data_IF_518104618607
#
_entry.id   IF_518104618607
#
_cell.length_a   1.000
_cell.length_b   1.000
_cell.length_c   1.000
_cell.angle_alpha   90.00
_cell.angle_beta   90.00
_cell.angle_gamma   90.00
#
_symmetry.space_group_name_H-M   'P 1'
#
loop_
_entity.id
_entity.type
_entity.pdbx_description
1 polymer ?
#
# COMPACT_ATOMS: atom_id res chain seq x y z
N UNK A 1 18.91 -38.94 33.45
CA UNK A 1 18.44 -37.02 33.22
C UNK A 1 19.27 -36.80 32.05
N UNK A 2 18.74 -36.46 30.47
CA UNK A 2 18.75 -35.46 29.79
C UNK A 2 18.25 -35.57 28.25
N UNK A 3 17.14 -35.15 28.13
CA UNK A 3 16.08 -34.73 27.01
C UNK A 3 16.83 -33.80 26.00
N UNK A 4 17.89 -34.07 24.87
CA UNK A 4 17.93 -32.85 24.29
C UNK A 4 16.94 -31.83 23.54
N UNK A 5 16.46 -30.72 24.26
CA UNK A 5 15.61 -29.97 23.62
C UNK A 5 16.11 -29.11 22.29
N UNK A 6 15.09 -30.26 21.32
CA UNK A 6 15.00 -29.50 20.44
C UNK A 6 14.79 -28.00 20.46
N UNK A 7 16.00 -27.04 20.46
CA UNK A 7 15.72 -25.45 20.08
C UNK A 7 15.45 -25.44 18.96
N UNK A 8 14.02 -25.10 18.35
CA UNK A 8 13.70 -24.89 16.89
C UNK A 8 14.18 -23.26 17.09
N UNK A 9 15.11 -23.19 16.24
CA UNK A 9 15.73 -21.73 16.02
C UNK A 9 14.64 -20.79 15.56
N UNK A 10 14.09 -19.62 16.36
CA UNK A 10 13.10 -18.82 15.46
C UNK A 10 13.50 -17.95 14.93
N UNK A 11 13.59 -18.40 13.47
CA UNK A 11 13.56 -17.34 12.22
C UNK A 11 12.74 -16.36 12.37
N UNK A 12 12.96 -14.95 13.37
CA UNK A 12 13.02 -13.73 13.42
C UNK A 12 12.94 -13.33 11.59
N UNK A 13 12.21 -13.59 10.95
CA UNK A 13 11.79 -13.16 9.47
C UNK A 13 10.88 -12.13 9.54
N UNK A 14 11.00 -11.45 8.40
CA UNK A 14 10.37 -9.56 8.40
C UNK A 14 8.47 -9.94 8.34
N UNK A 15 7.87 -10.62 9.93
CA UNK A 15 6.54 -9.95 9.88
C UNK A 15 6.28 -8.84 9.87
N UNK A 16 6.68 -8.03 10.51
CA UNK A 16 6.44 -6.48 10.75
C UNK A 16 5.86 -6.03 9.33
N UNK A 17 6.34 -6.16 8.04
CA UNK A 17 5.87 -5.46 6.74
C UNK A 17 4.76 -5.87 6.31
N UNK A 18 4.27 -7.41 6.22
CA UNK A 18 2.86 -8.14 5.61
C UNK A 18 2.32 -7.52 6.70
N UNK A 19 2.55 -7.86 7.86
CA UNK A 19 1.29 -7.50 9.11
C UNK A 19 1.27 -5.45 8.94
N UNK A 20 1.96 -5.21 8.78
CA UNK A 20 1.66 -3.54 8.53
C UNK A 20 0.99 -3.32 7.47
N UNK A 21 0.59 -4.28 5.95
CA UNK A 21 0.09 -4.17 5.09
C UNK A 21 -1.05 -4.59 5.24
N UNK A 22 -1.56 -5.61 5.82
CA UNK A 22 -2.61 -6.04 6.32
C UNK A 22 -3.64 -5.21 7.10
N UNK A 23 -3.04 -4.49 8.15
CA UNK A 23 -3.84 -3.44 9.30
C UNK A 23 -4.09 -2.50 8.07
N UNK A 24 -3.24 -1.77 7.25
CA UNK A 24 -3.19 -0.70 6.23
C UNK A 24 -4.75 -1.27 5.21
N UNK A 25 -4.71 -2.18 4.95
CA UNK A 25 -6.01 -3.18 3.69
C UNK A 25 -7.05 -2.58 4.43
N UNK A 26 -7.31 -2.97 6.08
CA UNK A 26 -8.55 -3.33 6.84
C UNK A 26 -8.76 -1.77 6.93
N UNK A 27 -7.84 -0.62 7.21
CA UNK A 27 -8.23 0.49 7.32
C UNK A 27 -8.61 1.40 5.66
N UNK A 28 -8.06 0.81 4.73
CA UNK A 28 -8.55 0.94 3.43
C UNK A 28 -9.60 0.67 3.12
N UNK A 29 -10.35 -0.39 3.36
CA UNK A 29 -11.46 -1.01 3.16
C UNK A 29 -12.85 -0.38 3.79
N UNK A 30 -12.25 0.37 5.22
CA UNK A 30 -13.29 0.57 6.25
C UNK A 30 -13.49 2.35 5.67
N UNK A 31 -12.48 2.91 5.05
CA UNK A 31 -12.33 4.40 4.74
C UNK A 31 -13.05 4.59 3.11
N UNK A 32 -13.54 2.82 2.62
CA UNK A 32 -14.02 2.74 1.26
C UNK A 32 -13.18 3.94 0.22
N UNK A 33 -11.74 3.60 0.17
CA UNK A 33 -10.76 3.52 -0.94
C UNK A 33 -10.74 2.94 -1.83
N UNK A 34 -10.88 2.16 -2.15
CA UNK A 34 -10.91 0.95 -3.23
C UNK A 34 -9.72 0.97 -3.38
N UNK A 35 -9.14 0.84 -3.09
CA UNK A 35 -7.43 0.52 -3.18
C UNK A 35 -7.60 -1.43 -2.68
N UNK A 36 -6.89 -2.15 -3.67
CA UNK A 36 -7.02 -3.72 -3.49
C UNK A 36 -5.77 -3.79 -2.57
N UNK A 37 -5.23 -4.95 -2.13
CA UNK A 37 -3.51 -4.87 -1.32
C UNK A 37 -2.44 -4.24 -2.13
N UNK A 38 -2.48 -5.04 -3.45
CA UNK A 38 -1.14 -5.48 -3.84
C UNK A 38 -1.07 -3.52 -4.88
N UNK A 39 -2.18 -2.52 -5.06
CA UNK A 39 -2.14 -1.27 -5.24
C UNK A 39 -1.76 -0.37 -3.89
N UNK A 40 -2.18 -1.06 -2.80
CA UNK A 40 -1.57 -0.03 -1.43
C UNK A 40 -0.45 -0.27 -1.26
N UNK A 41 0.41 -1.57 -1.13
CA UNK A 41 1.45 -1.71 -1.05
C UNK A 41 2.28 -1.11 -2.30
N UNK A 42 2.12 -0.74 -3.41
CA UNK A 42 3.42 0.11 -4.11
C UNK A 42 2.73 1.82 -3.97
N UNK A 43 1.24 2.31 -3.55
CA UNK A 43 1.17 3.55 -2.64
C UNK A 43 2.57 4.07 -1.45
N UNK A 44 2.21 2.73 -0.63
CA UNK A 44 2.91 2.62 0.27
C UNK A 44 4.38 3.03 -0.09
N UNK A 45 5.02 1.82 -0.83
CA UNK A 45 6.50 2.29 -1.18
C UNK A 45 6.92 3.55 -2.20
N UNK A 46 5.76 4.13 -2.67
CA UNK A 46 6.28 5.12 -3.54
C UNK A 46 6.27 6.02 -2.15
N UNK A 47 5.21 6.32 -1.42
CA UNK A 47 5.61 7.25 -0.35
C UNK A 47 6.93 7.31 0.39
N UNK A 48 7.24 5.76 1.06
CA UNK A 48 8.63 5.72 1.43
C UNK A 48 9.65 5.79 0.68
N UNK A 49 9.84 5.71 -0.51
CA UNK A 49 11.02 6.40 -1.32
C UNK A 49 10.32 8.16 -1.33
N UNK A 50 9.94 8.81 -1.09
CA UNK A 50 9.15 10.18 -0.77
C UNK A 50 8.20 10.94 -1.31
N UNK A 51 7.66 9.83 -1.92
CA UNK A 51 6.19 10.82 -3.12
C UNK A 51 5.24 11.00 -2.17
N UNK A 52 5.34 12.64 -2.41
CA UNK A 52 3.70 13.41 -1.38
C UNK A 52 2.23 12.45 -1.88
N UNK A 53 1.66 11.89 -0.45
CA UNK A 53 0.72 11.47 -0.44
C UNK A 53 -0.89 11.84 -0.83
N UNK A 54 -0.77 13.35 -1.02
CA UNK A 54 -1.70 14.15 -1.05
C UNK A 54 -1.54 14.10 -2.69
N UNK A 55 -0.48 14.60 -3.48
CA UNK A 55 -0.45 14.46 -4.61
C UNK A 55 -0.04 13.12 -5.32
N UNK A 56 0.17 11.72 -4.66
CA UNK A 56 -0.23 10.34 -5.08
C UNK A 56 -1.78 10.17 -5.39
N UNK A 57 -2.43 10.80 -4.65
CA UNK A 57 -4.08 10.39 -4.32
C UNK A 57 -4.75 11.01 -5.64
N UNK A 58 -4.56 12.29 -5.41
CA UNK A 58 -4.96 13.10 -7.06
C UNK A 58 -4.54 12.12 -8.20
N UNK A 59 -3.36 11.92 -8.33
CA UNK A 59 -2.52 10.87 -9.56
C UNK A 59 -3.48 9.63 -9.77
N UNK A 60 -3.85 9.30 -8.71
CA UNK A 60 -4.49 7.71 -8.38
C UNK A 60 -6.25 8.16 -9.16
N UNK A 61 -6.80 9.30 -8.45
CA UNK A 61 -7.90 9.66 -8.77
C UNK A 61 -8.18 10.02 -10.33
N UNK A 62 -6.99 10.44 -10.52
CA UNK A 62 -7.18 10.78 -12.64
C UNK A 62 -7.27 9.95 -12.78
N UNK A 63 -6.55 8.64 -12.92
CA UNK A 63 -6.54 7.71 -13.60
C UNK A 63 -7.52 7.09 -13.51
N UNK A 64 -8.14 6.70 -12.42
CA UNK A 64 -9.09 5.73 -12.47
C UNK A 64 -10.43 6.76 -13.25
N UNK A 65 -10.45 8.29 -13.38
CA UNK A 65 -11.34 8.89 -14.09
C UNK A 65 -11.45 8.25 -15.54
N UNK A 66 -9.72 8.32 -15.76
CA UNK A 66 -9.34 8.25 -17.24
C UNK A 66 -9.87 6.86 -17.41
N UNK A 67 -9.40 5.73 -16.58
CA UNK A 67 -10.08 4.27 -17.39
C UNK A 67 -11.25 4.32 -17.41
N UNK A 68 -12.78 4.98 -16.27
CA UNK A 68 -13.81 5.25 -16.86
C UNK A 68 -14.16 5.86 -17.71
N UNK A 69 -13.37 6.42 -18.21
CA UNK A 69 -14.08 6.75 -20.24
C UNK A 69 -13.84 8.67 -19.96
N UNK A 70 -13.67 9.41 -18.67
CA UNK A 70 -14.09 10.37 -18.17
C UNK A 70 -12.96 11.19 -18.53
N UNK A 71 -12.48 11.17 -19.97
CA UNK A 71 -10.93 11.88 -20.42
C UNK A 71 -11.65 13.30 -20.89
N UNK A 72 -11.32 14.18 -20.04
CA UNK A 72 -11.38 15.73 -20.32
C UNK A 72 -11.26 16.34 -18.98
N UNK A 73 -9.36 16.67 -18.78
CA UNK A 73 -8.98 17.56 -18.07
C UNK A 73 -7.57 18.10 -18.43
N UNK A 74 -6.83 18.55 -19.13
CA UNK A 74 -5.36 19.04 -19.07
C UNK A 74 -4.73 18.98 -16.96
N UNK A 75 -3.51 18.04 -17.83
CA UNK A 75 -2.92 17.97 -16.10
C UNK A 75 -2.99 19.10 -15.48
N UNK A 76 -3.53 19.61 -14.13
CA UNK A 76 -2.86 21.17 -13.01
C UNK A 76 -1.75 21.10 -13.25
N UNK A 77 -0.64 20.24 -13.37
CA UNK A 77 0.59 20.54 -12.90
C UNK A 77 1.40 21.23 -14.31
N UNK A 78 0.97 21.45 -15.53
CA UNK A 78 1.05 22.19 -16.51
C UNK A 78 0.42 23.59 -16.79
N UNK A 79 0.06 23.95 -15.67
CA UNK A 79 -0.54 25.17 -15.47
C UNK A 79 0.10 26.25 -14.59
#
# INVERSE_FOLDING_TARGET
>A
MNRPTTTKAESKTPRTARDAIDVLHEISELLGTGLDQQTLALCVGMIEEGTNPLALAQVVQELRQEAKGKGKATPAFLA
#
